data_IF_502625772771
#
_entry.id   IF_502625772771
#
_cell.length_a   1.000
_cell.length_b   1.000
_cell.length_c   1.000
_cell.angle_alpha   90.00
_cell.angle_beta   90.00
_cell.angle_gamma   90.00
#
_symmetry.space_group_name_H-M   'P 1'
#
loop_
_entity.id
_entity.type
_entity.pdbx_description
1 polymer ?
#
# COMPACT_ATOMS: atom_id res chain seq x y z
N UNK A 1 2.15 -6.47 -1.98
CA UNK A 1 3.48 -5.82 -1.12
C UNK A 1 3.98 -5.06 -1.94
N UNK A 2 5.06 -3.74 -1.19
CA UNK A 2 5.41 -2.79 -1.88
C UNK A 2 6.79 -3.01 -2.27
N UNK A 3 7.66 -4.13 -1.39
CA UNK A 3 8.59 -4.92 -1.98
C UNK A 3 8.28 -5.83 -2.85
N UNK A 4 9.34 -6.31 -3.99
CA UNK A 4 9.48 -7.62 -4.89
C UNK A 4 9.88 -8.37 -4.19
N UNK A 5 10.06 -8.88 -2.81
CA UNK A 5 10.48 -9.73 -2.21
C UNK A 5 10.23 -10.57 -1.68
N UNK A 6 9.83 -12.26 -1.69
CA UNK A 6 9.29 -13.13 -1.54
C UNK A 6 8.82 -13.80 -0.28
N UNK A 7 9.90 -13.87 0.57
CA UNK A 7 10.26 -13.75 1.75
C UNK A 7 10.08 -12.83 2.92
N UNK A 8 9.83 -11.16 2.39
CA UNK A 8 10.28 -10.37 3.50
C UNK A 8 9.60 -10.40 4.62
N UNK A 9 8.58 -11.03 5.09
CA UNK A 9 7.75 -11.03 6.61
C UNK A 9 8.36 -11.96 6.98
N UNK A 10 9.25 -13.08 6.98
CA UNK A 10 10.19 -13.62 7.34
C UNK A 10 11.26 -13.28 7.95
N UNK A 11 11.49 -12.35 6.68
CA UNK A 11 13.20 -11.77 7.04
C UNK A 11 13.13 -10.40 8.29
N UNK A 12 11.83 -9.88 7.83
CA UNK A 12 11.82 -8.54 9.11
C UNK A 12 11.55 -9.99 10.42
N UNK A 13 10.72 -10.37 10.57
CA UNK A 13 10.67 -11.46 11.86
C UNK A 13 11.69 -12.01 12.32
N UNK A 14 13.06 -12.66 11.21
CA UNK A 14 14.05 -12.90 11.73
C UNK A 14 15.01 -12.05 12.35
N UNK A 15 15.19 -10.66 11.94
CA UNK A 15 16.00 -9.47 11.86
C UNK A 15 15.29 -9.26 13.25
N UNK A 16 14.10 -8.85 13.43
CA UNK A 16 13.43 -7.92 14.58
C UNK A 16 14.06 -8.53 15.95
N UNK A 17 13.42 -10.65 15.91
CA UNK A 17 14.11 -11.32 16.77
C UNK A 17 15.68 -11.43 17.23
N UNK A 18 16.01 -11.18 15.95
CA UNK A 18 17.77 -11.28 16.58
C UNK A 18 17.72 -10.06 16.81
N UNK A 19 17.56 -8.69 16.64
CA UNK A 19 17.99 -7.63 16.98
C UNK A 19 17.32 -7.30 18.49
N UNK A 20 16.09 -7.75 19.11
CA UNK A 20 15.32 -7.58 20.25
C UNK A 20 15.50 -8.72 20.84
N UNK A 21 16.18 -9.74 20.54
CA UNK A 21 15.81 -11.01 21.45
C UNK A 21 17.20 -11.50 21.75
N UNK A 22 18.48 -11.31 20.48
CA UNK A 22 20.16 -11.90 20.25
C UNK A 22 19.62 -13.53 19.47
N UNK A 23 18.28 -13.83 19.21
CA UNK A 23 18.87 -15.39 18.60
C UNK A 23 19.53 -15.48 17.76
N UNK A 24 20.19 -16.66 17.23
CA UNK A 24 20.44 -16.96 16.61
C UNK A 24 19.37 -16.93 14.71
N UNK A 25 20.47 -16.11 13.92
CA UNK A 25 19.87 -15.92 12.85
C UNK A 25 19.58 -17.32 11.98
N UNK A 26 20.82 -18.26 12.19
CA UNK A 26 20.74 -19.81 11.92
C UNK A 26 19.61 -20.17 12.36
N UNK A 27 19.25 -20.22 13.63
CA UNK A 27 17.77 -21.15 14.52
C UNK A 27 16.46 -20.50 13.60
N UNK A 28 16.89 -19.16 13.30
CA UNK A 28 15.67 -18.64 13.34
C UNK A 28 15.35 -18.52 11.95
N UNK A 29 16.19 -19.13 10.88
CA UNK A 29 16.07 -19.56 9.54
C UNK A 29 15.64 -20.36 8.98
N UNK A 30 16.38 -21.20 10.13
CA UNK A 30 16.28 -22.82 10.26
C UNK A 30 14.23 -23.17 10.57
N UNK A 31 13.98 -22.61 11.58
CA UNK A 31 12.92 -22.50 11.93
C UNK A 31 11.41 -21.45 10.79
N UNK A 32 11.92 -20.62 10.27
CA UNK A 32 11.11 -19.84 9.25
C UNK A 32 11.27 -20.89 7.63
N UNK A 33 11.69 -21.89 7.66
CA UNK A 33 11.88 -22.69 6.42
C UNK A 33 12.61 -21.61 5.47
N UNK A 34 13.52 -20.42 5.58
CA UNK A 34 14.71 -19.95 4.42
C UNK A 34 15.46 -20.36 4.76
N UNK A 35 16.48 -20.13 3.72
CA UNK A 35 17.78 -20.36 3.48
C UNK A 35 18.69 -18.95 3.49
N UNK A 36 19.37 -19.38 4.65
CA UNK A 36 20.40 -18.14 5.52
C UNK A 36 21.16 -17.44 4.28
N UNK A 37 21.56 -17.95 2.85
CA UNK A 37 22.28 -17.10 1.64
C UNK A 37 20.94 -16.11 1.42
N UNK A 38 19.99 -16.45 1.48
CA UNK A 38 18.33 -15.56 0.98
C UNK A 38 18.66 -14.81 1.91
N UNK A 39 18.23 -14.99 3.59
CA UNK A 39 18.37 -13.77 4.15
C UNK A 39 19.44 -12.56 4.26
N UNK A 40 20.55 -13.11 4.15
CA UNK A 40 21.87 -12.45 3.88
C UNK A 40 21.67 -11.52 2.37
N UNK A 41 21.40 -12.26 1.36
CA UNK A 41 21.18 -11.73 0.63
C UNK A 41 19.87 -10.11 0.66
N UNK A 42 19.18 -10.65 1.22
CA UNK A 42 17.90 -9.47 1.42
C UNK A 42 18.56 -8.66 2.41
N UNK A 43 18.96 -8.64 2.83
CA UNK A 43 20.04 -7.64 4.11
C UNK A 43 20.73 -6.64 3.62
N UNK A 44 21.74 -7.22 2.75
CA UNK A 44 22.63 -6.27 1.97
C UNK A 44 21.76 -5.73 0.56
N UNK A 45 20.84 -5.94 0.50
CA UNK A 45 19.78 -5.88 -0.91
C UNK A 45 19.74 -4.34 -1.15
N UNK A 46 19.89 -3.80 -2.24
CA UNK A 46 19.74 -2.12 -2.64
C UNK A 46 18.32 -2.11 -3.14
N UNK A 47 17.76 -1.29 -2.59
CA UNK A 47 16.12 -0.81 -3.38
C UNK A 47 16.19 -0.43 -5.12
N UNK A 48 14.57 -1.08 -5.53
CA UNK A 48 15.31 -1.14 -7.00
C UNK A 48 14.82 0.78 -7.20
N UNK A 49 15.04 1.02 -8.68
CA UNK A 49 14.47 1.90 -9.33
C UNK A 49 12.66 2.35 -9.10
N UNK A 50 12.02 0.86 -9.40
CA UNK A 50 10.91 1.32 -9.08
C UNK A 50 10.13 1.33 -7.54
N UNK A 51 10.95 0.13 -6.51
CA UNK A 51 10.38 0.71 -5.40
C UNK A 51 11.16 2.10 -4.70
N UNK A 52 12.27 2.85 -5.12
CA UNK A 52 12.33 3.67 -4.64
C UNK A 52 11.32 4.89 -5.22
N UNK A 53 10.93 5.14 -6.53
CA UNK A 53 9.82 5.45 -7.10
C UNK A 53 8.36 5.44 -6.50
N UNK A 54 7.57 4.28 -6.00
CA UNK A 54 6.89 3.65 -5.21
C UNK A 54 6.74 4.49 -4.06
N UNK A 55 8.22 4.04 -3.15
CA UNK A 55 8.18 5.21 -2.16
C UNK A 55 7.75 6.21 -2.27
N UNK A 56 8.18 6.97 -3.24
CA UNK A 56 7.77 8.73 -3.74
C UNK A 56 6.27 8.68 -4.08
N UNK A 57 5.83 7.64 -4.27
CA UNK A 57 4.52 7.88 -5.00
C UNK A 57 3.25 7.42 -4.19
N UNK A 58 3.68 7.04 -3.26
CA UNK A 58 2.46 6.23 -1.77
C UNK A 58 2.38 7.35 -1.43
N UNK A 59 2.87 8.52 -0.81
CA UNK A 59 2.71 9.54 -0.05
C UNK A 59 1.80 10.89 -0.79
N UNK A 60 2.23 10.81 -2.05
CA UNK A 60 1.18 11.43 -2.72
C UNK A 60 -0.33 10.34 -3.09
N UNK A 61 -0.12 9.73 -3.03
CA UNK A 61 -1.46 9.12 -3.37
C UNK A 61 -2.30 9.37 -2.05
N UNK A 62 -1.64 9.37 -1.01
CA UNK A 62 -2.41 9.40 0.46
C UNK A 62 -2.84 10.44 0.39
N UNK A 63 -2.00 11.72 0.60
CA UNK A 63 -2.03 13.37 0.81
C UNK A 63 -3.60 13.30 -0.90
N UNK A 64 -3.64 13.34 -1.68
CA UNK A 64 -4.30 13.54 -3.20
C UNK A 64 -5.82 12.94 -2.42
N UNK A 65 -5.46 11.38 -1.98
CA UNK A 65 -6.76 10.66 -1.28
C UNK A 65 -7.57 11.54 -0.15
N UNK A 66 -6.46 11.94 0.62
CA UNK A 66 -7.22 12.67 1.94
C UNK A 66 -7.84 14.20 2.06
N UNK A 67 -7.12 15.07 0.51
CA UNK A 67 -7.76 16.33 0.01
C UNK A 67 -9.14 16.09 -0.51
N UNK A 68 -9.44 15.18 -0.86
CA UNK A 68 -11.07 15.01 -1.51
C UNK A 68 -11.65 13.61 -0.46
N UNK A 69 -11.48 13.69 0.39
CA UNK A 69 -12.22 12.66 1.83
C UNK A 69 -12.38 11.31 0.75
N UNK A 70 -11.55 10.71 0.10
CA UNK A 70 -11.67 9.78 -0.62
C UNK A 70 -12.17 9.49 -2.08
N UNK A 71 -13.07 10.52 -2.25
CA UNK A 71 -13.81 10.36 -3.50
C UNK A 71 -13.06 10.17 -4.95
N UNK A 72 -12.02 10.27 -4.94
CA UNK A 72 -10.86 9.85 -5.94
C UNK A 72 -10.41 8.33 -6.25
N UNK A 73 -11.37 7.67 -7.34
CA UNK A 73 -10.87 6.60 -7.99
C UNK A 73 -9.36 6.97 -8.64
N UNK A 74 -9.11 5.51 -8.55
CA UNK A 74 -7.53 5.37 -9.19
C UNK A 74 -7.26 6.30 -10.97
N UNK A 75 -8.10 5.69 -11.25
CA UNK A 75 -7.78 6.58 -12.77
C UNK A 75 -8.00 8.47 -12.53
N UNK A 76 -8.92 8.93 -11.80
CA UNK A 76 -8.74 10.31 -11.24
C UNK A 76 -7.35 11.10 -10.83
N UNK A 77 -6.59 9.57 -9.60
CA UNK A 77 -5.75 10.32 -8.94
C UNK A 77 -4.72 9.93 -9.76
N UNK A 78 -4.47 9.06 -10.98
CA UNK A 78 -3.59 9.02 -12.13
C UNK A 78 -3.59 10.26 -12.45
N UNK A 79 -4.45 11.10 -12.94
CA UNK A 79 -4.89 12.54 -14.08
C UNK A 79 -4.11 13.16 -13.38
N UNK A 80 -4.21 13.43 -11.50
CA UNK A 80 -4.02 14.87 -10.72
C UNK A 80 -2.75 14.28 -10.78
N UNK A 81 -2.32 13.09 -10.31
CA UNK A 81 -1.23 13.39 -9.83
C UNK A 81 -0.10 13.08 -11.13
N UNK A 82 -0.16 12.92 -12.54
CA UNK A 82 0.45 13.34 -13.37
C UNK A 82 0.74 14.08 -13.79
N UNK A 83 -0.88 15.20 -13.79
CA UNK A 83 -0.23 16.90 -14.03
C UNK A 83 0.13 17.65 -12.74
N UNK A 84 -0.18 17.40 -11.93
CA UNK A 84 0.74 18.02 -10.77
C UNK A 84 2.38 18.29 -10.35
N UNK A 85 2.70 16.65 -11.15
CA UNK A 85 3.92 16.09 -10.33
C UNK A 85 4.76 16.51 -11.49
N UNK A 86 4.15 16.39 -12.76
CA UNK A 86 4.77 16.56 -14.40
C UNK A 86 5.14 14.91 -14.49
N UNK A 87 4.60 13.74 -13.84
CA UNK A 87 4.75 12.33 -14.07
C UNK A 87 3.98 11.77 -15.38
N UNK A 88 5.01 10.67 -15.80
CA UNK A 88 4.09 9.68 -16.92
C UNK A 88 4.08 8.48 -16.42
N UNK A 89 3.15 8.45 -14.74
CA UNK A 89 2.63 6.66 -13.94
C UNK A 89 1.61 6.39 -15.07
N UNK A 90 1.53 5.14 -15.34
CA UNK A 90 0.36 4.05 -15.88
C UNK A 90 -0.76 4.36 -14.65
N UNK A 91 -1.22 3.99 -14.98
CA UNK A 91 -2.61 3.70 -14.44
C UNK A 91 -3.03 2.20 -13.27
N UNK A 92 -2.72 1.36 -14.04
CA UNK A 92 -2.34 0.25 -13.31
C UNK A 92 -1.32 0.02 -12.05
N UNK A 93 -0.11 0.66 -12.46
CA UNK A 93 0.80 0.93 -11.00
C UNK A 93 -0.09 2.22 -10.06
N UNK A 94 -0.87 2.88 -9.94
CA UNK A 94 -1.58 3.64 -9.08
C UNK A 94 -2.64 2.68 -8.44
N UNK A 95 -3.44 1.85 -9.37
CA UNK A 95 -4.32 0.91 -8.96
C UNK A 95 -3.73 0.02 -8.13
N UNK A 96 -2.57 -0.32 -8.52
CA UNK A 96 -2.13 -1.94 -7.48
C UNK A 96 -1.51 -1.18 -5.89
N UNK A 97 -1.19 -0.07 -5.79
CA UNK A 97 -0.66 0.97 -4.99
C UNK A 97 -1.78 1.06 -4.00
N UNK A 98 -2.86 1.77 -4.59
CA UNK A 98 -4.04 2.22 -3.59
C UNK A 98 -4.57 0.58 -3.38
N UNK A 99 -4.59 -0.64 -4.16
CA UNK A 99 -5.23 -1.97 -3.37
C UNK A 99 -4.51 -2.27 -2.16
N UNK A 100 -2.76 -1.78 -2.18
CA UNK A 100 -2.30 -2.15 -1.21
C UNK A 100 -2.35 -1.50 0.08
N UNK A 101 -2.49 -0.03 -0.06
CA UNK A 101 -2.81 0.73 0.84
C UNK A 101 -4.44 0.65 1.55
N UNK A 102 -5.17 -0.18 1.02
CA UNK A 102 -6.34 -0.31 1.27
C UNK A 102 -7.86 0.82 0.72
N UNK A 103 -6.99 1.66 -0.28
CA UNK A 103 -7.72 3.00 -0.84
C UNK A 103 -8.85 2.88 -1.70
N UNK A 104 -10.03 2.99 -1.45
CA UNK A 104 -11.08 2.83 -2.25
C UNK A 104 -11.97 4.07 -2.88
N UNK A 105 -12.58 4.50 -3.43
CA UNK A 105 -13.58 5.30 -3.68
C UNK A 105 -14.35 5.39 -3.10
N UNK A 106 -14.84 6.50 -2.62
CA UNK A 106 -15.84 6.51 -1.53
C UNK A 106 -16.80 6.98 -2.79
N UNK A 107 -17.32 6.04 -3.19
CA UNK A 107 -19.17 5.74 -3.74
C UNK A 107 -19.96 5.99 -3.05
N UNK A 108 -21.04 7.47 -3.48
CA UNK A 108 -22.26 7.06 -2.20
C UNK A 108 -22.76 6.49 -2.75
N UNK A 109 -23.37 5.33 -1.86
CA UNK A 109 -24.52 4.39 -2.07
C UNK A 109 -25.54 4.81 -2.59
N UNK A 110 -26.37 4.40 -3.59
CA UNK A 110 -27.68 4.91 -3.39
C UNK A 110 -28.77 4.11 -2.94
N UNK A 111 -29.04 5.25 -2.27
CA UNK A 111 -30.39 5.69 -1.25
C UNK A 111 -31.36 4.88 -1.79
N UNK A 112 -32.13 3.83 -1.22
CA UNK A 112 -33.47 3.17 -2.05
C UNK A 112 -34.61 4.03 -1.72
N UNK A 113 -35.60 4.01 -2.56
CA UNK A 113 -36.48 5.15 -2.87
C UNK A 113 -37.09 5.48 -1.59
N UNK A 114 -37.42 4.09 -0.94
CA UNK A 114 -38.14 4.09 0.47
C UNK A 114 -37.88 4.61 1.29
N UNK A 115 -36.67 4.33 1.64
CA UNK A 115 -35.44 4.97 2.44
C UNK A 115 -35.61 6.84 2.11
N UNK A 116 -35.43 7.08 1.45
CA UNK A 116 -35.06 8.64 0.84
C UNK A 116 -36.73 9.21 1.20
N UNK A 117 -37.80 9.03 1.13
CA UNK A 117 -39.07 9.66 1.76
C UNK A 117 -39.40 9.48 3.32
N UNK A 118 -39.28 8.28 3.89
CA UNK A 118 -39.03 8.11 5.28
C UNK A 118 -38.24 9.38 6.20
N UNK A 119 -37.14 9.50 5.25
CA UNK A 119 -36.45 10.40 5.85
C UNK A 119 -36.42 12.24 5.65
N UNK A 120 -37.37 12.40 4.87
CA UNK A 120 -38.03 13.63 4.52
C UNK A 120 -39.14 13.58 5.50
N UNK A 121 -39.76 12.60 5.70
CA UNK A 121 -41.43 12.58 6.72
C UNK A 121 -40.66 12.77 8.11
N UNK A 122 -39.16 12.48 8.81
CA UNK A 122 -38.78 13.16 10.28
C UNK A 122 -38.43 14.83 10.25
N UNK A 123 -38.55 15.59 9.36
CA UNK A 123 -38.11 17.17 9.33
C UNK A 123 -39.27 18.01 9.28
N UNK A 124 -40.95 16.98 9.55
CA UNK A 124 -41.72 18.42 9.39
C UNK A 124 -41.81 18.31 11.12
#
# INVERSE_FOLDING_TARGET
MLSQVRNETYYLAIKELHDIQLYPIFTLCEIAGVQRSSYYKWLNRKESKNENFNKKLIPLIQEAYEERDGILGYRQMTIKLNRENNFRVDHKRIYRLMTILGLKSVCRKKLDKSEMIQSMSRVG
#
